data_IF_584548894294
#
_entry.id   IF_584548894294
#
_cell.length_a   1.000
_cell.length_b   1.000
_cell.length_c   1.000
_cell.angle_alpha   90.00
_cell.angle_beta   90.00
_cell.angle_gamma   90.00
#
_symmetry.space_group_name_H-M   'P 1'
#
loop_
_entity.id
_entity.type
_entity.pdbx_description
1 polymer ?
#
# COMPACT_ATOMS: atom_id res chain seq x y z
N UNK A 1 -7.86 11.87 3.02
CA UNK A 1 -6.37 11.89 3.97
C UNK A 1 -5.73 12.69 4.28
N UNK A 2 -5.31 13.67 2.90
CA UNK A 2 -4.27 14.28 2.92
C UNK A 2 -5.03 15.65 3.29
N UNK A 3 -6.28 16.03 3.26
CA UNK A 3 -7.00 16.92 3.72
C UNK A 3 -6.46 16.61 5.38
N UNK A 4 -6.80 15.96 6.04
CA UNK A 4 -7.11 15.56 7.37
C UNK A 4 -5.31 16.05 8.00
N UNK A 5 -4.45 15.27 7.60
CA UNK A 5 -2.75 15.23 7.57
C UNK A 5 -2.60 16.87 7.74
N UNK A 6 -2.64 17.78 6.83
CA UNK A 6 -2.67 19.34 6.47
C UNK A 6 -3.35 20.14 7.72
N UNK A 7 -4.30 19.77 7.60
CA UNK A 7 -5.31 20.20 9.14
C UNK A 7 -4.57 20.02 10.49
N UNK A 8 -3.97 18.54 10.40
CA UNK A 8 -3.21 18.84 11.79
C UNK A 8 -2.03 19.34 11.48
N UNK A 9 -1.67 19.24 10.61
CA UNK A 9 -0.24 20.02 10.75
C UNK A 9 -0.32 21.55 10.59
N UNK A 10 -1.35 22.37 10.56
CA UNK A 10 -1.50 23.61 10.47
C UNK A 10 -1.52 23.82 11.80
N UNK A 11 -2.98 23.00 12.62
CA UNK A 11 -2.87 23.17 14.05
C UNK A 11 -1.80 23.18 15.17
N UNK A 12 -1.03 22.13 14.41
CA UNK A 12 -0.03 21.95 15.31
C UNK A 12 1.57 22.93 15.22
N UNK A 13 1.20 23.21 13.86
CA UNK A 13 2.24 25.05 13.66
C UNK A 13 1.19 26.32 14.76
N UNK A 14 0.36 26.24 14.26
CA UNK A 14 -0.68 27.36 15.03
C UNK A 14 -0.55 26.85 16.91
N UNK A 15 -0.64 25.91 17.02
CA UNK A 15 0.04 25.58 18.45
C UNK A 15 1.59 25.92 18.91
N UNK A 16 1.83 25.64 18.07
CA UNK A 16 3.78 26.08 18.31
C UNK A 16 3.36 27.50 18.74
N UNK A 17 3.41 27.97 17.66
CA UNK A 17 3.47 29.34 17.05
C UNK A 17 3.05 30.32 18.82
N UNK A 18 1.55 29.57 18.86
CA UNK A 18 1.33 30.13 19.97
C UNK A 18 1.44 29.78 21.23
N UNK A 19 1.98 28.57 21.70
CA UNK A 19 3.05 28.13 23.27
C UNK A 19 4.83 29.01 23.16
N UNK A 20 4.88 29.47 22.23
CA UNK A 20 6.32 30.37 21.83
C UNK A 20 5.66 31.74 22.18
N UNK A 21 3.91 32.34 21.47
CA UNK A 21 4.08 33.58 22.13
C UNK A 21 3.90 33.87 23.24
N UNK A 22 2.87 32.95 23.87
CA UNK A 22 2.47 32.98 25.54
C UNK A 22 3.61 32.35 26.29
N UNK A 23 4.91 32.23 25.92
CA UNK A 23 5.91 32.58 26.69
C UNK A 23 6.75 33.26 27.09
N UNK A 24 6.41 34.43 26.20
CA UNK A 24 6.49 35.49 25.96
C UNK A 24 5.93 36.67 27.33
N UNK A 25 4.68 36.71 27.22
CA UNK A 25 4.03 37.17 28.37
C UNK A 25 3.93 36.69 30.05
N UNK A 26 4.45 35.33 30.13
CA UNK A 26 4.75 35.21 31.65
C UNK A 26 5.68 35.66 32.14
N UNK A 27 7.37 35.93 31.21
CA UNK A 27 7.78 36.81 31.65
C UNK A 27 7.83 38.40 32.11
N UNK A 28 7.30 38.91 31.47
CA UNK A 28 6.90 40.15 31.69
C UNK A 28 6.32 40.31 32.73
N UNK A 29 5.18 39.77 33.10
CA UNK A 29 5.05 39.66 34.77
C UNK A 29 6.22 39.67 35.79
N UNK A 30 6.85 38.47 35.35
CA UNK A 30 8.33 38.52 36.51
C UNK A 30 9.31 39.55 36.36
N UNK A 31 9.30 40.67 35.34
CA UNK A 31 10.27 41.43 35.02
C UNK A 31 9.93 42.85 36.28
N UNK A 32 8.95 43.12 36.74
CA UNK A 32 8.36 44.30 37.82
C UNK A 32 9.29 43.86 39.26
N UNK A 33 10.44 42.92 39.14
CA UNK A 33 10.83 42.82 40.50
C UNK A 33 11.89 43.03 40.48
N UNK A 34 12.83 43.84 39.42
CA UNK A 34 14.11 44.58 39.61
C UNK A 34 15.21 43.85 39.24
N UNK A 35 14.78 42.77 38.48
CA UNK A 35 16.67 42.03 38.51
C UNK A 35 17.00 42.07 37.11
N UNK A 36 18.00 42.95 36.64
CA UNK A 36 18.33 42.28 35.30
C UNK A 36 19.34 41.17 35.20
N UNK A 37 18.39 40.42 34.72
CA UNK A 37 19.02 38.64 34.26
C UNK A 37 18.94 38.74 32.53
N UNK A 38 20.35 38.92 32.27
CA UNK A 38 20.93 38.85 30.78
C UNK A 38 19.98 38.39 29.58
N UNK A 39 20.12 39.19 28.90
CA UNK A 39 19.11 38.53 27.28
C UNK A 39 19.40 37.65 26.91
N UNK A 40 21.18 37.03 26.93
CA UNK A 40 21.48 35.90 26.41
C UNK A 40 20.90 34.66 26.47
N UNK A 41 20.28 34.74 27.88
CA UNK A 41 19.98 33.11 28.14
C UNK A 41 18.42 32.70 27.93
N UNK A 42 17.99 33.48 27.20
CA UNK A 42 16.33 33.58 26.74
C UNK A 42 16.29 33.12 25.20
N UNK A 43 17.46 33.75 24.49
CA UNK A 43 17.48 33.59 23.01
C UNK A 43 17.70 31.97 22.89
N UNK A 44 18.65 31.55 23.95
CA UNK A 44 18.91 29.86 23.76
C UNK A 44 17.92 28.80 24.11
N UNK A 45 17.11 29.33 25.03
CA UNK A 45 15.81 28.98 25.18
C UNK A 45 14.91 28.56 24.09
N UNK A 46 14.78 29.45 23.73
CA UNK A 46 13.43 29.72 22.65
C UNK A 46 13.63 28.97 21.39
N UNK A 47 15.11 29.06 21.07
CA UNK A 47 15.63 28.35 19.87
C UNK A 47 15.83 26.65 20.01
N UNK A 48 15.89 26.37 21.18
CA UNK A 48 16.02 24.73 21.64
C UNK A 48 14.25 24.25 21.81
N UNK A 49 13.64 25.53 21.97
CA UNK A 49 12.16 24.86 22.20
C UNK A 49 11.52 24.48 21.17
N UNK A 50 12.14 25.43 19.98
CA UNK A 50 11.36 25.61 18.67
C UNK A 50 11.88 24.53 18.35
N UNK A 51 13.53 23.66 17.81
CA UNK A 51 14.15 23.12 17.36
C UNK A 51 13.07 21.45 18.08
N UNK A 52 12.78 21.23 19.11
CA UNK A 52 12.36 20.20 19.91
C UNK A 52 10.76 20.07 18.80
N UNK A 53 9.93 21.54 19.13
CA UNK A 53 9.18 21.19 18.09
C UNK A 53 9.22 20.75 17.18
N UNK A 54 9.79 21.12 15.68
CA UNK A 54 10.13 21.15 14.90
C UNK A 54 10.24 19.40 14.33
N UNK A 55 11.41 18.92 15.42
CA UNK A 55 11.54 17.68 15.08
C UNK A 55 10.24 16.39 15.66
N UNK A 56 9.73 16.78 16.79
CA UNK A 56 8.70 16.12 17.25
C UNK A 56 7.56 16.54 16.08
N UNK A 57 7.20 17.43 15.55
CA UNK A 57 6.49 17.51 14.10
C UNK A 57 6.70 16.80 13.00
N UNK A 58 7.89 16.53 12.58
CA UNK A 58 8.49 16.05 11.17
C UNK A 58 8.79 14.36 11.77
N UNK A 59 8.55 13.59 12.98
CA UNK A 59 8.50 12.70 13.43
C UNK A 59 6.82 12.27 13.31
N UNK A 60 5.93 13.30 13.62
CA UNK A 60 4.59 12.87 13.79
C UNK A 60 4.24 12.50 12.14
N UNK A 61 4.69 13.71 11.16
CA UNK A 61 4.44 13.38 9.66
C UNK A 61 5.10 12.12 9.27
N UNK A 62 5.77 11.86 9.48
CA UNK A 62 6.34 10.84 9.06
C UNK A 62 5.88 9.37 9.38
N UNK A 63 5.60 9.40 10.56
CA UNK A 63 4.75 8.09 11.07
C UNK A 63 3.41 7.63 10.49
N UNK A 64 2.64 9.32 10.12
CA UNK A 64 1.48 9.67 9.56
C UNK A 64 1.88 9.06 8.29
N UNK A 65 2.46 9.17 7.02
CA UNK A 65 2.71 9.01 6.30
C UNK A 65 3.05 7.63 6.26
N UNK A 66 4.18 6.76 6.64
CA UNK A 66 4.26 5.52 7.11
C UNK A 66 2.86 4.82 6.95
N UNK A 67 1.74 5.05 8.09
CA UNK A 67 0.56 4.49 8.28
C UNK A 67 -0.10 4.57 7.36
N UNK A 68 -0.40 5.65 6.83
CA UNK A 68 -0.90 5.84 4.96
C UNK A 68 -0.29 5.34 4.01
N UNK A 69 0.57 4.97 4.14
CA UNK A 69 1.83 3.88 2.92
C UNK A 69 1.27 2.35 3.16
N UNK A 70 1.11 1.49 4.50
CA UNK A 70 0.63 0.36 5.02
C UNK A 70 -0.62 0.52 4.63
N UNK A 71 -1.87 1.38 4.65
CA UNK A 71 -3.24 0.80 4.63
C UNK A 71 -3.54 1.36 3.43
N UNK A 72 -2.90 1.83 2.24
CA UNK A 72 -3.05 2.23 0.92
C UNK A 72 -2.61 0.88 0.16
N UNK A 73 -1.25 0.85 0.02
CA UNK A 73 -0.36 -0.21 -0.80
C UNK A 73 -0.47 -1.62 -0.05
N UNK A 74 -0.96 -2.52 1.20
CA UNK A 74 -0.61 -3.42 1.87
C UNK A 74 0.69 -4.03 1.50
N UNK A 75 1.77 -3.01 1.55
CA UNK A 75 2.62 -3.80 0.89
C UNK A 75 3.79 -2.88 2.28
N UNK A 76 3.97 -4.08 3.51
CA UNK A 76 4.23 -3.53 4.68
C UNK A 76 5.83 -4.01 4.30
N UNK A 77 6.38 -4.75 3.59
CA UNK A 77 7.72 -5.35 3.58
C UNK A 77 8.61 -3.97 2.61
N UNK A 78 7.55 -3.58 1.65
CA UNK A 78 8.03 -2.58 1.06
C UNK A 78 8.68 -0.99 1.84
N UNK A 79 7.41 -0.67 2.86
CA UNK A 79 7.00 0.54 3.42
C UNK A 79 8.43 0.18 4.64
N UNK A 80 8.52 -0.84 4.91
CA UNK A 80 9.86 -0.96 5.69
C UNK A 80 11.16 -0.96 5.23
N UNK A 81 10.99 -1.37 3.74
CA UNK A 81 12.71 -1.48 3.14
C UNK A 81 13.00 -0.43 3.24
N UNK A 82 12.27 1.09 2.37
CA UNK A 82 12.18 2.24 2.52
C UNK A 82 13.05 2.89 3.45
N UNK A 83 12.05 2.21 4.90
CA UNK A 83 13.23 2.97 6.31
C UNK A 83 14.00 2.60 6.57
N UNK A 84 14.23 1.15 6.42
CA UNK A 84 15.91 0.47 6.53
C UNK A 84 16.75 0.89 6.18
N UNK A 85 16.41 1.59 4.55
CA UNK A 85 17.55 1.81 3.54
C UNK A 85 17.73 3.33 4.21
N UNK A 86 16.45 4.10 4.84
CA UNK A 86 16.73 5.50 4.93
C UNK A 86 17.58 5.40 6.15
N UNK A 87 17.21 4.64 7.04
CA UNK A 87 18.30 4.25 8.58
C UNK A 87 19.34 3.89 8.39
N UNK A 88 19.68 3.00 7.81
CA UNK A 88 21.16 2.31 6.78
C UNK A 88 22.31 3.54 5.88
N UNK A 89 21.23 4.30 5.49
CA UNK A 89 22.30 5.67 4.47
C UNK A 89 22.17 7.00 4.92
N UNK A 90 20.72 7.16 6.24
CA UNK A 90 20.94 8.67 6.66
C UNK A 90 21.21 8.61 8.03
N UNK A 91 22.35 7.51 8.46
CA UNK A 91 22.42 7.53 10.15
C UNK A 91 22.90 8.50 10.77
N UNK A 92 23.98 9.18 10.06
CA UNK A 92 24.75 10.47 10.38
C UNK A 92 23.76 11.69 10.61
N UNK A 93 22.85 11.42 10.10
CA UNK A 93 21.08 12.19 10.44
C UNK A 93 20.16 11.88 11.56
N UNK A 94 19.92 10.54 11.44
CA UNK A 94 19.33 9.47 12.21
C UNK A 94 19.58 9.85 13.64
N UNK A 95 20.98 9.39 13.81
CA UNK A 95 21.16 9.91 15.07
C UNK A 95 20.90 10.81 15.91
N UNK A 96 21.55 12.07 15.38
CA UNK A 96 20.95 13.44 16.02
C UNK A 96 19.80 13.45 16.23
N UNK A 97 18.57 13.37 15.26
CA UNK A 97 17.39 13.14 15.29
C UNK A 97 17.13 12.50 16.62
N UNK A 98 17.03 11.26 16.70
CA UNK A 98 17.10 10.49 17.71
C UNK A 98 17.54 11.03 19.35
N UNK A 99 18.63 11.45 19.30
CA UNK A 99 19.50 12.24 20.39
C UNK A 99 18.83 12.95 20.71
N UNK A 100 18.06 13.82 20.10
CA UNK A 100 17.47 15.37 20.01
C UNK A 100 16.14 14.67 20.73
N UNK A 101 15.58 13.36 20.00
CA UNK A 101 14.56 13.12 20.59
C UNK A 101 14.20 12.57 22.13
N UNK A 102 15.04 11.82 22.41
CA UNK A 102 15.54 11.21 23.40
C UNK A 102 15.30 12.39 24.36
N UNK A 103 16.17 13.17 24.58
CA UNK A 103 16.84 14.56 24.94
C UNK A 103 15.30 15.19 25.53
N UNK A 104 14.51 15.58 24.77
CA UNK A 104 13.23 15.89 24.40
C UNK A 104 11.86 15.03 25.39
N UNK A 105 12.10 13.43 25.29
CA UNK A 105 11.66 13.02 26.06
C UNK A 105 11.58 13.21 27.50
N UNK A 106 13.44 13.37 27.88
CA UNK A 106 13.56 13.24 29.63
C UNK A 106 13.38 14.87 29.86
N UNK A 107 13.22 15.45 28.71
CA UNK A 107 12.90 16.63 29.77
C UNK A 107 11.28 17.01 29.65
N UNK A 108 10.49 16.35 28.94
CA UNK A 108 9.46 16.59 29.19
C UNK A 108 8.37 15.64 30.14
N UNK A 109 9.65 14.21 30.58
CA UNK A 109 9.22 13.82 31.90
C UNK A 109 9.62 14.35 33.49
N UNK A 110 11.11 14.91 33.36
CA UNK A 110 11.34 15.49 34.59
C UNK A 110 11.23 16.90 34.95
N UNK A 111 10.92 18.17 33.52
CA UNK A 111 10.72 19.39 33.90
C UNK A 111 8.72 19.34 33.42
N UNK A 112 7.99 19.06 34.90
CA UNK A 112 6.67 18.79 34.82
C UNK A 112 6.44 20.51 34.59
N UNK A 113 6.20 21.08 33.26
CA UNK A 113 5.59 22.38 33.07
C UNK A 113 4.25 22.20 32.00
N UNK A 114 3.29 23.60 31.80
CA UNK A 114 2.77 23.32 31.30
C UNK A 114 3.24 22.71 29.55
N UNK A 115 4.21 23.39 29.02
CA UNK A 115 4.59 23.21 27.70
C UNK A 115 5.25 21.48 27.67
N UNK A 116 5.85 21.27 28.45
CA UNK A 116 6.76 20.24 28.81
C UNK A 116 5.62 18.65 28.60
N UNK A 117 4.57 19.52 29.27
CA UNK A 117 2.74 18.54 29.18
C UNK A 117 2.39 18.34 27.74
N UNK A 118 2.58 19.32 27.02
CA UNK A 118 2.19 19.42 25.51
C UNK A 118 3.54 18.81 24.80
N UNK A 119 4.33 18.58 25.08
CA UNK A 119 5.21 17.33 24.35
C UNK A 119 5.45 16.04 24.38
N UNK A 120 4.88 15.52 26.08
CA UNK A 120 4.63 14.34 26.60
C UNK A 120 3.32 13.79 25.64
N UNK A 121 2.60 14.61 25.37
CA UNK A 121 1.49 14.32 24.91
C UNK A 121 1.40 13.94 23.64
N UNK A 122 2.46 14.69 22.85
CA UNK A 122 2.77 14.50 21.00
C UNK A 122 3.86 13.26 21.58
N UNK A 123 4.56 13.01 22.37
CA UNK A 123 5.28 11.62 22.40
C UNK A 123 4.82 10.23 22.79
N UNK A 124 3.46 10.28 23.73
CA UNK A 124 2.52 9.55 23.67
C UNK A 124 1.64 9.34 22.37
N UNK A 125 1.57 9.71 21.73
CA UNK A 125 1.09 10.26 20.16
C UNK A 125 1.92 9.31 19.53
N UNK A 126 2.96 9.77 19.10
CA UNK A 126 4.29 9.27 18.39
C UNK A 126 4.35 7.65 18.74
N UNK A 127 4.30 7.42 20.09
CA UNK A 127 4.27 6.17 20.57
C UNK A 127 3.56 4.91 20.00
N UNK A 128 2.19 5.59 20.28
CA UNK A 128 0.94 4.98 19.84
C UNK A 128 0.68 5.18 18.51
N UNK A 129 1.65 5.39 17.59
CA UNK A 129 1.31 5.45 15.94
C UNK A 129 2.22 4.51 15.88
N UNK A 130 3.32 4.43 16.39
CA UNK A 130 4.77 3.04 16.29
C UNK A 130 3.84 1.94 16.76
N UNK A 131 3.23 1.76 18.20
CA UNK A 131 2.55 0.41 18.33
C UNK A 131 1.60 0.17 17.22
N UNK A 132 0.68 0.95 16.77
CA UNK A 132 -0.40 1.11 15.53
C UNK A 132 0.20 0.68 14.69
N UNK A 133 1.82 0.66 14.10
CA UNK A 133 2.34 -0.02 12.86
C UNK A 133 2.47 -0.97 13.03
N UNK A 134 3.78 -1.34 14.17
CA UNK A 134 3.95 -2.52 14.97
C UNK A 134 2.93 -3.94 14.99
N UNK A 135 1.90 -3.14 15.55
CA UNK A 135 0.73 -4.21 15.30
C UNK A 135 -0.05 -4.76 14.35
N UNK A 136 -0.12 -3.60 12.97
CA UNK A 136 -0.10 -4.02 11.77
C UNK A 136 0.80 -5.28 11.24
N UNK A 137 2.11 -5.22 11.28
CA UNK A 137 3.10 -5.44 10.63
C UNK A 137 3.34 -7.27 11.34
N UNK A 138 2.75 -7.00 12.74
CA UNK A 138 2.66 -8.64 13.17
C UNK A 138 1.53 -9.52 13.15
N UNK A 139 0.59 -8.69 12.70
CA UNK A 139 -0.72 -9.43 12.33
C UNK A 139 -0.24 -10.28 11.42
N UNK A 140 -0.70 -11.94 11.67
CA UNK A 140 -0.14 -12.39 10.45
C UNK A 140 -1.40 -11.87 8.99
N UNK A 141 -0.63 -11.98 7.72
CA UNK A 141 -1.45 -11.92 6.94
C UNK A 141 -2.13 -13.06 6.72
N UNK A 142 -2.86 -13.32 6.57
CA UNK A 142 -3.48 -15.07 6.04
C UNK A 142 -2.89 -15.13 4.30
N UNK A 143 -1.81 -16.14 4.42
CA UNK A 143 -1.00 -16.81 3.68
C UNK A 143 -1.97 -17.20 2.83
N UNK A 144 -1.88 -16.72 1.34
CA UNK A 144 -2.79 -17.52 0.23
C UNK A 144 -1.87 -19.15 -0.32
N UNK A 145 -3.09 -19.53 -0.02
CA UNK A 145 -2.52 -21.46 -0.14
C UNK A 145 -3.76 -21.48 -1.30
N UNK A 146 -2.74 -22.66 -2.21
CA UNK A 146 -3.93 -23.53 -3.00
C UNK A 146 -5.87 -23.85 -2.73
N UNK A 147 -5.58 -24.43 -1.12
CA UNK A 147 -6.62 -24.31 -0.58
C UNK A 147 -7.77 -23.23 -0.54
N UNK A 148 -7.15 -22.26 0.31
CA UNK A 148 -7.88 -20.88 0.29
C UNK A 148 -8.31 -20.32 -1.34
N UNK A 149 -7.45 -20.21 -2.12
CA UNK A 149 -7.37 -19.69 -3.62
C UNK A 149 -8.78 -20.69 -4.18
N UNK A 150 -8.68 -22.03 -3.86
CA UNK A 150 -9.42 -23.00 -4.57
C UNK A 150 -11.12 -22.60 -3.81
N UNK A 151 -11.59 -22.71 -2.47
CA UNK A 151 -12.41 -22.56 -2.43
C UNK A 151 -12.96 -21.16 -2.01
N UNK A 152 -12.29 -19.88 -2.55
CA UNK A 152 -12.52 -18.37 -3.16
C UNK A 152 -13.04 -18.81 -4.74
N UNK A 153 -12.65 -19.38 -5.75
CA UNK A 153 -12.39 -19.63 -6.73
C UNK A 153 -14.41 -20.68 -7.20
N UNK A 154 -14.11 -21.34 -6.57
CA UNK A 154 -15.78 -22.55 -6.09
C UNK A 154 -16.51 -21.70 -5.76
N UNK A 155 -16.55 -20.57 -4.52
CA UNK A 155 -17.70 -19.83 -3.94
C UNK A 155 -17.72 -18.82 -5.24
N UNK A 156 -17.07 -18.11 -6.24
CA UNK A 156 -16.94 -17.15 -7.11
C UNK A 156 -16.82 -17.99 -8.42
N UNK A 157 -17.38 -18.97 -9.01
CA UNK A 157 -17.04 -19.31 -10.39
C UNK A 157 -17.58 -18.85 -11.17
N UNK A 158 -19.38 -18.84 -11.39
CA UNK A 158 -20.13 -18.05 -12.05
C UNK A 158 -20.21 -16.68 -12.13
N UNK A 159 -19.78 -15.92 -11.04
CA UNK A 159 -19.26 -14.64 -11.28
C UNK A 159 -18.16 -14.18 -12.42
N UNK A 160 -16.71 -14.72 -12.12
CA UNK A 160 -16.15 -15.00 -12.84
C UNK A 160 -16.32 -15.45 -14.00
N UNK A 161 -16.95 -16.37 -14.65
CA UNK A 161 -17.26 -16.57 -15.97
C UNK A 161 -18.09 -15.85 -16.16
N UNK A 162 -19.05 -14.98 -15.55
CA UNK A 162 -19.56 -14.02 -16.04
C UNK A 162 -18.69 -12.66 -16.33
N UNK A 163 -18.06 -12.34 -15.53
CA UNK A 163 -17.28 -11.49 -15.51
C UNK A 163 -16.27 -11.18 -17.06
N UNK A 164 -16.05 -12.39 -17.17
CA UNK A 164 -14.61 -13.18 -18.49
C UNK A 164 -15.47 -12.80 -19.71
N UNK A 165 -17.08 -13.56 -19.86
CA UNK A 165 -17.44 -13.11 -21.00
C UNK A 165 -18.11 -11.93 -21.10
N UNK A 166 -18.60 -11.05 -20.21
CA UNK A 166 -19.36 -9.61 -20.13
C UNK A 166 -17.79 -8.34 -20.97
N UNK A 167 -16.52 -8.93 -20.28
CA UNK A 167 -15.56 -7.91 -20.66
C UNK A 167 -15.06 -8.22 -21.76
N UNK A 168 -14.89 -9.73 -22.33
CA UNK A 168 -14.47 -9.75 -23.51
C UNK A 168 -15.63 -9.44 -24.80
N UNK A 169 -16.67 -9.18 -24.53
CA UNK A 169 -17.86 -9.01 -25.33
C UNK A 169 -17.78 -7.53 -26.07
N UNK A 170 -16.77 -6.45 -25.12
CA UNK A 170 -17.31 -5.35 -25.38
C UNK A 170 -15.63 -5.25 -25.61
N UNK A 171 -14.30 -6.12 -25.81
CA UNK A 171 -13.46 -6.17 -26.63
C UNK A 171 -13.55 -6.30 -28.21
N UNK A 172 -12.57 -5.12 -29.26
CA UNK A 172 -12.76 -5.51 -30.50
C UNK A 172 -11.65 -6.85 -30.53
N UNK A 173 -11.77 -7.34 -31.66
CA UNK A 173 -11.05 -8.65 -31.77
C UNK A 173 -9.34 -8.75 -32.13
N UNK A 174 -8.52 -9.57 -31.37
CA UNK A 174 -7.26 -9.61 -31.47
C UNK A 174 -7.04 -7.99 -30.04
N UNK A 175 -7.90 -8.19 -29.42
CA UNK A 175 -7.22 -6.71 -28.19
C UNK A 175 -7.45 -7.10 -27.02
N UNK A 176 -6.10 -7.03 -26.11
CA UNK A 176 -6.38 -7.32 -24.58
C UNK A 176 -6.21 -5.92 -23.74
N UNK A 177 -7.17 -6.07 -22.38
CA UNK A 177 -7.18 -5.16 -21.78
C UNK A 177 -6.98 -6.37 -20.08
N UNK A 178 -5.93 -4.68 -18.97
CA UNK A 178 -5.52 -5.14 -18.13
C UNK A 178 -6.33 -4.39 -17.37
N UNK A 179 -6.33 -4.31 -16.21
CA UNK A 179 -6.91 -3.36 -15.05
C UNK A 179 -6.84 -4.18 -13.57
N UNK A 180 -5.97 -3.11 -13.01
CA UNK A 180 -5.97 -3.18 -11.48
C UNK A 180 -5.93 -2.73 -10.18
N UNK A 181 -6.59 -3.07 -9.38
CA UNK A 181 -7.32 -1.94 -7.92
C UNK A 181 -6.70 -2.33 -6.45
N UNK A 182 -6.08 -0.99 -6.23
CA UNK A 182 -6.08 -1.78 -4.92
C UNK A 182 -7.13 -2.13 -4.05
N UNK A 183 -6.84 -2.79 -2.74
CA UNK A 183 -8.24 -3.10 -1.78
C UNK A 183 -9.21 -2.54 -1.64
N UNK A 184 -9.00 -0.71 -1.96
CA UNK A 184 -9.91 0.44 -1.44
C UNK A 184 -10.78 0.66 -3.19
N UNK A 185 -10.24 -0.16 -3.94
CA UNK A 185 -11.07 0.06 -5.34
C UNK A 185 -10.67 1.21 -5.97
N UNK A 186 -9.24 1.92 -5.72
CA UNK A 186 -8.48 2.57 -6.18
C UNK A 186 -8.00 2.17 -7.40
N UNK A 187 -8.01 2.65 -8.85
CA UNK A 187 -7.46 2.22 -9.80
C UNK A 187 -5.99 2.41 -9.74
N UNK A 188 -5.09 1.30 -9.92
CA UNK A 188 -3.74 1.21 -9.83
C UNK A 188 -3.22 1.19 -11.12
N UNK A 189 -3.38 0.41 -11.68
CA UNK A 189 -2.66 0.29 -13.09
C UNK A 189 -4.04 -0.60 -14.01
N UNK A 190 -3.79 -0.12 -15.18
CA UNK A 190 -4.35 -0.63 -16.30
C UNK A 190 -3.98 -0.44 -17.72
N UNK A 191 -4.13 -1.48 -18.91
CA UNK A 191 -3.64 -1.33 -20.27
C UNK A 191 -4.46 -2.04 -20.98
N UNK A 192 -4.06 -1.93 -22.38
CA UNK A 192 -4.67 -2.03 -23.54
C UNK A 192 -3.49 -2.90 -24.39
N UNK A 193 -3.74 -3.88 -25.28
CA UNK A 193 -3.04 -4.15 -25.57
C UNK A 193 -3.78 -4.77 -27.14
N UNK A 194 -2.98 -4.31 -28.50
CA UNK A 194 -3.26 -4.41 -29.40
C UNK A 194 -1.92 -5.38 -30.60
N UNK A 195 -2.64 -5.97 -31.40
CA UNK A 195 -1.89 -6.18 -32.53
C UNK A 195 -1.01 -5.13 -33.41
N UNK A 196 -0.82 -4.02 -33.13
CA UNK A 196 -0.76 -2.95 -33.88
C UNK A 196 -0.14 -2.32 -32.90
N UNK A 197 -0.03 -2.21 -31.47
CA UNK A 197 0.67 -1.02 -30.64
C UNK A 197 0.56 -1.52 -29.56
N UNK A 198 1.91 -1.77 -28.77
CA UNK A 198 1.58 -2.05 -27.31
C UNK A 198 1.49 -1.09 -26.49
N UNK A 199 0.71 -1.46 -25.74
CA UNK A 199 0.98 -0.66 -24.53
C UNK A 199 0.66 0.77 -23.69
N UNK A 200 -0.44 1.50 -23.44
CA UNK A 200 -0.84 2.48 -22.64
C UNK A 200 -0.76 1.34 -20.75
N UNK A 201 0.22 2.06 -20.59
CA UNK A 201 0.19 1.82 -18.64
C UNK A 201 -0.98 3.31 -18.02
N UNK A 202 -1.44 2.78 -16.95
CA UNK A 202 -2.24 3.67 -16.38
C UNK A 202 -1.92 4.65 -15.99
N UNK A 203 -0.23 4.57 -15.48
CA UNK A 203 0.87 6.07 -14.48
C UNK A 203 1.28 6.93 -15.61
N UNK A 204 1.09 6.63 -16.49
CA UNK A 204 1.99 7.65 -17.87
C UNK A 204 0.62 8.15 -18.80
N UNK A 205 -0.60 8.25 -18.22
CA UNK A 205 -1.71 9.10 -18.41
C UNK A 205 -2.16 10.03 -17.59
N UNK A 206 -1.73 11.58 -17.56
CA UNK A 206 -1.73 12.45 -16.72
C UNK A 206 -3.52 12.85 -16.64
N UNK A 207 -4.00 12.56 -16.91
CA UNK A 207 -5.61 13.51 -17.44
C UNK A 207 -6.74 12.04 -17.31
N UNK A 208 -7.74 11.98 -16.87
CA UNK A 208 -9.10 11.91 -17.05
C UNK A 208 -9.69 11.54 -18.65
N UNK A 209 -9.46 13.03 -19.03
CA UNK A 209 -9.80 12.46 -20.48
C UNK A 209 -8.91 11.49 -21.68
N UNK A 210 -7.61 12.01 -21.16
CA UNK A 210 -6.91 11.16 -22.08
C UNK A 210 -7.56 9.77 -22.11
N UNK A 211 -7.36 9.20 -20.43
CA UNK A 211 -7.48 8.06 -19.97
C UNK A 211 -9.31 7.77 -20.94
N UNK A 212 -10.17 7.99 -20.82
CA UNK A 212 -11.17 8.03 -21.80
C UNK A 212 -11.41 8.34 -23.32
N UNK A 213 -10.56 8.87 -23.25
CA UNK A 213 -10.00 8.70 -25.01
C UNK A 213 -9.42 7.15 -25.47
N UNK A 214 -8.53 7.03 -24.34
CA UNK A 214 -7.72 5.49 -24.79
C UNK A 214 -8.66 4.14 -24.61
N UNK A 215 -9.35 4.05 -24.04
CA UNK A 215 -10.72 3.41 -23.48
C UNK A 215 -11.55 3.45 -24.48
N UNK A 216 -12.23 4.36 -25.59
CA UNK A 216 -12.96 4.56 -26.37
C UNK A 216 -12.02 4.12 -27.99
N UNK A 217 -11.27 3.83 -27.82
CA UNK A 217 -10.44 3.24 -28.75
C UNK A 217 -10.62 2.12 -28.87
N UNK A 218 -10.98 1.03 -27.79
CA UNK A 218 -11.45 -0.43 -27.58
C UNK A 218 -12.67 -0.55 -27.26
N UNK A 219 -13.70 0.24 -27.40
CA UNK A 219 -14.79 0.19 -27.03
C UNK A 219 -15.25 0.13 -25.32
N UNK A 220 -14.32 0.40 -24.62
CA UNK A 220 -14.56 0.73 -22.85
C UNK A 220 -14.96 2.07 -22.82
N UNK A 221 -15.18 2.61 -21.90
CA UNK A 221 -15.97 3.78 -21.13
C UNK A 221 -15.23 3.46 -19.82
N UNK A 222 -15.40 4.45 -18.19
CA UNK A 222 -15.67 4.73 -17.37
C UNK A 222 -16.27 4.33 -16.70
N UNK A 223 -17.78 4.12 -16.53
CA UNK A 223 -18.64 2.98 -16.56
C UNK A 223 -18.46 1.66 -16.47
N UNK A 224 -18.07 1.46 -17.66
CA UNK A 224 -18.02 -0.52 -17.40
C UNK A 224 -16.42 -0.44 -16.48
N UNK A 225 -15.48 -0.09 -17.29
CA UNK A 225 -14.53 0.14 -15.33
C UNK A 225 -15.05 0.22 -14.27
N UNK A 226 -15.81 1.05 -14.10
CA UNK A 226 -16.28 1.15 -12.40
C UNK A 226 -17.26 -0.57 -12.43
N UNK A 227 -18.16 -0.65 -13.30
CA UNK A 227 -18.13 -2.23 -13.57
C UNK A 227 -17.86 -3.23 -12.87
N UNK A 228 -16.61 -2.91 -14.33
CA UNK A 228 -15.50 -4.44 -13.59
C UNK A 228 -15.21 -4.42 -12.00
N UNK A 229 -14.60 -3.16 -11.62
CA UNK A 229 -14.31 -2.69 -10.63
C UNK A 229 -15.09 -3.07 -9.15
N UNK A 230 -16.21 -3.26 -9.44
CA UNK A 230 -17.71 -3.60 -8.15
C UNK A 230 -17.64 -5.19 -8.19
N UNK A 231 -17.48 -5.42 -9.51
CA UNK A 231 -17.62 -7.04 -9.63
C UNK A 231 -16.22 -7.81 -9.14
N UNK A 232 -15.16 -7.41 -9.35
CA UNK A 232 -14.29 -7.63 -8.40
C UNK A 232 -14.00 -7.67 -6.98
N UNK A 233 -14.67 -6.47 -6.92
CA UNK A 233 -14.57 -5.82 -5.16
C UNK A 233 -15.60 -7.15 -4.26
N UNK A 234 -16.79 -7.02 -5.45
CA UNK A 234 -17.53 -8.38 -4.56
C UNK A 234 -17.25 -10.10 -4.14
N UNK A 235 -16.34 -9.74 -5.13
CA UNK A 235 -15.74 -11.63 -5.28
C UNK A 235 -14.42 -11.26 -4.09
N UNK A 236 -14.03 -10.09 -4.10
CA UNK A 236 -12.38 -9.76 -3.14
C UNK A 236 -11.64 -9.89 -3.90
N UNK A 237 -11.31 -9.87 -5.36
CA UNK A 237 -10.34 -9.81 -6.23
C UNK A 237 -9.68 -8.25 -6.38
N UNK A 238 -9.12 -8.00 -7.06
CA UNK A 238 -8.18 -7.24 -7.11
C UNK A 238 -8.12 -6.30 -8.66
N UNK A 239 -7.56 -7.60 -9.82
CA UNK A 239 -7.32 -7.53 -11.42
C UNK A 239 -7.94 -8.09 -12.01
N UNK A 240 -7.69 -8.02 -12.84
CA UNK A 240 -8.17 -8.78 -13.85
C UNK A 240 -7.60 -8.45 -15.68
N UNK A 241 -7.02 -9.32 -16.40
CA UNK A 241 -6.28 -9.48 -17.23
C UNK A 241 -7.34 -10.36 -18.32
N UNK A 242 -7.30 -9.98 -19.44
CA UNK A 242 -8.50 -10.55 -20.96
C UNK A 242 -7.80 -9.81 -22.15
N UNK A 243 -8.17 -11.06 -22.78
CA UNK A 243 -7.63 -11.07 -24.29
C UNK A 243 -9.05 -11.37 -25.15
N UNK A 244 -9.18 -10.92 -26.45
CA UNK A 244 -10.09 -11.39 -27.31
C UNK A 244 -9.25 -11.83 -28.76
N UNK A 245 -9.41 -12.90 -29.02
CA UNK A 245 -8.77 -13.82 -30.49
C UNK A 245 -7.30 -14.21 -30.32
N UNK A 246 -6.83 -13.95 -28.35
CA UNK A 246 -5.66 -14.88 -28.53
C UNK A 246 -3.81 -14.58 -29.13
N UNK A 247 -3.93 -13.26 -28.49
CA UNK A 247 -3.02 -12.34 -29.67
C UNK A 247 -1.92 -12.18 -28.17
N UNK A 248 -2.13 -12.52 -26.94
CA UNK A 248 -1.05 -11.70 -25.54
C UNK A 248 -1.12 -13.43 -24.83
N UNK A 249 -2.20 -13.40 -24.30
CA UNK A 249 -1.97 -15.07 -24.00
C UNK A 249 -3.28 -16.22 -24.20
N UNK A 250 -2.85 -17.21 -23.69
CA UNK A 250 -3.76 -18.43 -24.14
C UNK A 250 -5.26 -18.34 -22.70
N UNK A 251 -4.90 -17.62 -21.93
CA UNK A 251 -5.70 -17.59 -20.73
C UNK A 251 -6.38 -15.73 -20.32
N UNK A 252 -7.19 -15.97 -19.41
CA UNK A 252 -7.57 -14.80 -18.87
C UNK A 252 -7.37 -14.96 -17.39
N UNK A 253 -6.46 -13.40 -16.96
CA UNK A 253 -5.74 -13.51 -15.95
C UNK A 253 -6.78 -13.07 -14.24
N UNK A 254 -6.41 -13.16 -13.51
CA UNK A 254 -7.98 -12.55 -12.13
C UNK A 254 -6.74 -12.85 -10.86
N UNK A 255 -6.58 -11.26 -10.74
CA UNK A 255 -5.41 -10.97 -9.47
C UNK A 255 -6.60 -11.22 -8.24
N UNK A 256 -6.29 -12.40 -7.73
CA UNK A 256 -6.82 -13.00 -6.50
C UNK A 256 -6.51 -12.02 -5.24
N UNK A 257 -5.32 -11.63 -5.07
CA UNK A 257 -4.80 -10.82 -3.91
C UNK A 257 -3.07 -10.29 -3.44
N UNK A 258 -2.73 -9.90 -3.33
CA UNK A 258 -1.31 -9.23 -3.34
C UNK A 258 -1.11 -9.94 -1.48
N UNK A 259 0.09 -10.46 -0.93
CA UNK A 259 0.60 -10.77 0.31
C UNK A 259 1.86 -10.25 0.78
N UNK A 260 2.45 -9.36 0.88
CA UNK A 260 3.46 -8.47 0.89
C UNK A 260 4.14 -8.13 -0.36
N UNK A 261 5.17 -8.72 -1.07
CA UNK A 261 5.36 -8.75 -2.16
C UNK A 261 5.23 -9.75 -3.10
N UNK A 262 3.92 -10.67 -3.29
CA UNK A 262 3.60 -11.82 -4.11
C UNK A 262 2.15 -11.28 -3.96
N UNK A 263 2.23 -11.53 -5.66
CA UNK A 263 0.62 -11.50 -6.35
C UNK A 263 0.40 -13.20 -6.54
N UNK A 264 -0.98 -13.25 -5.97
CA UNK A 264 -1.68 -14.92 -6.21
C UNK A 264 -2.81 -14.22 -7.68
N UNK A 265 -2.36 -14.98 -8.81
CA UNK A 265 -3.62 -15.32 -9.38
C UNK A 265 -4.54 -16.34 -10.13
N UNK A 266 -5.59 -16.03 -10.29
CA UNK A 266 -6.23 -17.30 -11.62
C UNK A 266 -5.93 -17.44 -13.00
N UNK A 267 -5.08 -18.30 -13.69
CA UNK A 267 -5.08 -18.60 -14.74
C UNK A 267 -5.74 -19.35 -15.83
N UNK A 268 -7.22 -18.96 -16.08
CA UNK A 268 -7.94 -19.02 -16.51
C UNK A 268 -8.20 -19.54 -17.90
N UNK A 269 -8.09 -20.96 -18.42
CA UNK A 269 -7.58 -20.93 -19.76
C UNK A 269 -8.81 -21.43 -20.76
N UNK A 270 -9.19 -20.92 -21.89
CA UNK A 270 -10.19 -21.07 -22.80
C UNK A 270 -10.35 -22.58 -23.77
N UNK A 271 -9.58 -23.37 -23.62
CA UNK A 271 -9.06 -24.55 -23.59
C UNK A 271 -8.57 -25.67 -22.67
N UNK A 272 -9.12 -26.89 -22.83
CA UNK A 272 -8.61 -27.27 -21.80
C UNK A 272 -6.74 -27.84 -21.74
N UNK A 273 -6.47 -27.69 -20.93
CA UNK A 273 -4.98 -28.65 -20.79
C UNK A 273 -4.57 -29.78 -21.13
N UNK A 274 -3.42 -30.15 -21.83
CA UNK A 274 -3.19 -31.46 -21.94
C UNK A 274 -2.76 -32.01 -20.99
N UNK A 275 -2.64 -33.12 -20.79
CA UNK A 275 -2.09 -34.08 -19.64
C UNK A 275 -0.60 -33.55 -19.25
N UNK A 276 0.26 -33.22 -20.56
CA UNK A 276 1.62 -33.12 -20.80
C UNK A 276 2.18 -31.81 -20.07
N UNK A 277 1.01 -30.44 -20.13
CA UNK A 277 1.14 -29.20 -20.32
C UNK A 277 0.74 -28.73 -18.69
N UNK A 278 -0.16 -29.82 -18.59
CA UNK A 278 -0.62 -29.62 -16.85
C UNK A 278 0.11 -30.39 -15.94
N UNK A 279 1.08 -31.20 -16.55
CA UNK A 279 2.05 -31.56 -15.51
C UNK A 279 3.52 -30.83 -15.34
N UNK A 280 3.75 -30.18 -16.75
CA UNK A 280 4.77 -28.98 -16.76
C UNK A 280 4.60 -28.02 -15.95
N UNK A 281 3.09 -27.52 -16.21
CA UNK A 281 3.33 -26.66 -15.13
C UNK A 281 3.02 -27.20 -13.84
N UNK A 282 2.89 -28.24 -13.46
CA UNK A 282 3.05 -28.10 -12.34
C UNK A 282 4.33 -28.51 -11.55
N UNK A 283 4.96 -28.91 -12.53
CA UNK A 283 6.50 -28.81 -12.09
C UNK A 283 7.33 -27.18 -11.13
N UNK A 284 6.33 -26.88 -12.03
CA UNK A 284 6.76 -24.80 -12.01
C UNK A 284 6.62 -24.53 -10.17
N UNK A 285 7.80 -24.27 -9.75
CA UNK A 285 7.45 -23.84 -8.16
C UNK A 285 6.39 -23.07 -7.89
N UNK A 286 6.20 -22.01 -8.98
CA UNK A 286 5.39 -21.12 -8.52
C UNK A 286 3.59 -21.06 -9.12
N UNK A 287 3.33 -22.00 -9.66
CA UNK A 287 2.11 -22.87 -10.31
C UNK A 287 1.56 -24.07 -9.84
N UNK A 288 0.32 -23.74 -9.54
CA UNK A 288 -0.46 -24.90 -9.22
C UNK A 288 -1.80 -25.20 -9.85
N UNK A 289 -1.59 -26.27 -10.73
CA UNK A 289 -2.86 -26.81 -12.13
C UNK A 289 -4.10 -26.90 -11.03
N UNK A 290 -5.26 -26.20 -10.92
CA UNK A 290 -6.31 -26.76 -9.90
C UNK A 290 -7.37 -27.78 -10.95
N UNK A 291 -6.90 -27.49 -11.97
CA UNK A 291 -8.37 -28.38 -12.85
C UNK A 291 -7.74 -27.97 -14.11
N UNK A 292 -8.17 -28.69 -15.30
CA UNK A 292 -7.49 -28.73 -16.73
C UNK A 292 -8.37 -27.24 -17.29
N UNK A 293 -8.83 -26.34 -16.95
CA UNK A 293 -9.11 -24.88 -17.27
C UNK A 293 -8.22 -24.29 -16.19
N UNK A 294 -7.89 -24.09 -15.21
CA UNK A 294 -7.50 -23.38 -13.70
C UNK A 294 -6.08 -23.32 -13.91
N UNK A 295 -5.55 -22.79 -13.12
CA UNK A 295 -4.10 -22.91 -12.80
C UNK A 295 -3.94 -21.58 -11.77
N UNK A 296 -3.49 -21.60 -10.63
CA UNK A 296 -3.14 -20.96 -9.76
C UNK A 296 -1.82 -20.58 -9.44
N UNK A 297 -1.19 -19.14 -9.80
CA UNK A 297 0.08 -18.40 -9.84
C UNK A 297 0.21 -17.68 -9.06
N UNK A 298 1.76 -17.85 -8.47
CA UNK A 298 2.23 -16.95 -7.44
C UNK A 298 3.33 -16.15 -8.04
N UNK A 299 3.53 -14.98 -8.40
CA UNK A 299 4.24 -14.30 -8.98
C UNK A 299 4.65 -13.07 -7.92
N UNK A 300 6.19 -12.56 -7.90
CA UNK A 300 6.47 -11.66 -7.04
C UNK A 300 7.15 -10.20 -7.64
N UNK A 301 6.95 -9.22 -6.96
CA UNK A 301 6.21 -8.11 -7.84
C UNK A 301 7.36 -7.40 -8.40
N UNK A 302 7.98 -8.20 -9.38
CA UNK A 302 9.00 -7.27 -10.40
C UNK A 302 9.66 -8.80 -11.00
N UNK A 303 8.09 -9.58 -11.63
CA UNK A 303 8.31 -10.66 -12.50
C UNK A 303 9.06 -11.60 -12.31
N UNK A 304 9.71 -11.79 -11.01
CA UNK A 304 10.31 -13.08 -10.58
C UNK A 304 9.10 -14.41 -9.95
N UNK A 305 8.95 -15.44 -10.74
CA UNK A 305 8.66 -16.24 -10.06
C UNK A 305 8.74 -16.55 -8.60
N UNK A 306 7.99 -16.86 -7.98
CA UNK A 306 7.96 -17.02 -6.16
C UNK A 306 7.27 -18.15 -5.79
N UNK A 307 7.90 -19.25 -4.86
CA UNK A 307 7.60 -20.41 -4.52
C UNK A 307 6.15 -20.25 -3.84
N UNK A 308 5.22 -21.34 -4.28
CA UNK A 308 3.92 -20.91 -3.82
C UNK A 308 3.22 -21.88 -2.99
N UNK A 309 3.14 -20.61 -1.21
CA UNK A 309 3.29 -21.64 -0.28
C UNK A 309 1.94 -22.53 -0.21
N UNK A 310 2.31 -23.79 0.36
CA UNK A 310 1.67 -24.85 0.41
C UNK A 310 0.89 -26.15 -0.70
N UNK A 311 1.95 -25.48 -1.29
CA UNK A 311 1.90 -26.45 -2.97
C UNK A 311 1.86 -27.86 -2.92
N UNK A 312 3.19 -28.01 -1.98
CA UNK A 312 3.51 -29.48 -1.96
C UNK A 312 2.54 -29.95 -1.25
N UNK A 313 2.43 -29.97 -0.17
CA UNK A 313 1.24 -30.51 0.94
C UNK A 313 -0.23 -30.50 -0.07
N UNK A 314 -0.77 -29.44 -0.77
CA UNK A 314 -1.48 -29.67 -1.31
C UNK A 314 -1.64 -30.51 -2.47
N UNK A 315 -0.43 -30.86 -3.57
CA UNK A 315 -0.55 -31.67 -4.40
C UNK A 315 -0.47 -33.13 -3.80
N UNK A 316 0.01 -33.22 -2.95
CA UNK A 316 0.04 -34.32 -2.00
C UNK A 316 -1.44 -35.00 -1.61
N UNK A 317 -2.40 -34.02 -1.39
CA UNK A 317 -3.58 -34.33 -0.88
C UNK A 317 -4.21 -34.33 -1.78
N UNK A 318 -4.26 -34.08 -3.24
CA UNK A 318 -5.29 -34.67 -4.38
C UNK A 318 -4.55 -35.48 -5.16
N UNK A 319 -3.21 -35.92 -4.88
CA UNK A 319 -2.72 -37.13 -5.79
C UNK A 319 -2.86 -38.40 -5.25
N UNK A 320 -3.24 -38.07 -3.62
CA UNK A 320 -4.11 -39.64 -2.74
C UNK A 320 -5.68 -39.73 -3.28
N UNK A 321 -6.36 -38.77 -3.75
CA UNK A 321 -7.67 -38.84 -3.62
C UNK A 321 -7.82 -39.02 -5.47
N UNK A 322 -7.29 -39.74 -6.12
CA UNK A 322 -7.58 -40.04 -7.56
C UNK A 322 -7.40 -41.85 -7.30
#
# INVERSE_FOLDING_TARGET
MIIFAVNILLFLIVLGVWLLMNQGKDKQKQDISGIEVTSVSNYHFSCWLLFRFLILVFITILLLIIMYVIYEEDDIAGSFSWLIFYVKFGWFISIPIAIVYICSVVQSVWYRNYVNNIFLGLHCFNILQVLCIVGFAVVPQEECTPETMEASYKANRQNIERLIKVTRSWLPDSTGFSVEYSKHGKLTDWGVSSKQEVNFKGDEIESKKEQERELQKIGLSIERLDSVRLALQKMGYRGLSVSRGGTVSDYTEIVYGVTGNKEFDYRIYDKPLTDTLAYELNRHYSLVVYNRYVVFSCVESIDYDCPFPGKYAYLQKHTLSK
#
